data_IF_506445330845
#
_entry.id   IF_506445330845
#
_cell.length_a   1.000
_cell.length_b   1.000
_cell.length_c   1.000
_cell.angle_alpha   90.00
_cell.angle_beta   90.00
_cell.angle_gamma   90.00
#
_symmetry.space_group_name_H-M   'P 1'
#
loop_
_entity.id
_entity.type
_entity.pdbx_description
1 polymer ?
#
# COMPACT_ATOMS: atom_id res chain seq x y z
N UNK A 1 26.09 1.40 -3.18
CA UNK A 1 26.10 3.09 -3.05
C UNK A 1 27.77 3.25 -2.77
N UNK A 2 28.11 4.37 -3.85
CA UNK A 2 29.82 4.83 -3.53
C UNK A 2 29.48 5.58 -3.23
N UNK A 3 30.27 5.68 -1.41
CA UNK A 3 30.86 6.54 -0.76
C UNK A 3 31.27 7.99 -0.93
N UNK A 4 32.25 7.89 -1.90
CA UNK A 4 32.77 9.28 -2.11
C UNK A 4 31.83 9.84 -3.33
N UNK A 5 30.71 9.50 -3.59
CA UNK A 5 29.91 10.36 -4.72
C UNK A 5 29.85 11.48 -4.16
N UNK A 6 29.54 13.07 -4.89
CA UNK A 6 29.16 14.08 -4.37
C UNK A 6 27.58 13.88 -3.76
N UNK A 7 27.23 13.04 -4.13
CA UNK A 7 25.42 12.99 -4.35
C UNK A 7 25.64 11.75 -2.62
N UNK A 8 26.33 11.26 -2.20
CA UNK A 8 26.25 10.62 -1.17
C UNK A 8 25.27 11.08 -0.15
N UNK A 9 23.81 10.19 -0.14
CA UNK A 9 22.81 10.82 0.86
C UNK A 9 22.61 9.41 2.14
N UNK A 10 22.80 9.85 3.30
CA UNK A 10 22.14 9.03 4.47
C UNK A 10 20.43 9.11 4.10
N UNK A 11 20.32 7.72 4.55
CA UNK A 11 18.78 7.07 4.02
C UNK A 11 17.72 8.63 4.91
N UNK A 12 17.89 8.84 5.58
CA UNK A 12 17.15 10.10 6.22
C UNK A 12 16.75 10.70 5.31
N UNK A 13 18.04 11.49 4.78
CA UNK A 13 17.96 12.69 3.54
C UNK A 13 17.60 12.15 2.20
N UNK A 14 17.50 11.19 1.80
CA UNK A 14 16.96 10.06 0.80
C UNK A 14 15.36 10.30 1.22
N UNK A 15 14.68 9.49 2.06
CA UNK A 15 13.54 9.92 2.66
C UNK A 15 12.91 11.19 2.75
N UNK A 16 14.01 12.11 3.04
CA UNK A 16 13.08 13.95 3.14
C UNK A 16 13.23 14.02 1.97
N UNK A 17 13.97 14.05 0.62
CA UNK A 17 14.16 14.51 -0.58
C UNK A 17 12.85 14.00 -1.47
N UNK A 18 12.53 12.57 -0.95
CA UNK A 18 11.62 12.23 -1.39
C UNK A 18 9.82 13.00 -1.67
N UNK A 19 9.86 12.91 -0.13
CA UNK A 19 8.52 13.07 0.57
C UNK A 19 8.52 15.35 0.05
N UNK A 20 9.47 15.93 -0.33
CA UNK A 20 9.75 17.07 -0.57
C UNK A 20 8.61 17.29 -2.02
N UNK A 21 8.22 16.24 -2.85
CA UNK A 21 7.84 16.60 -4.40
C UNK A 21 6.15 16.17 -3.62
N UNK A 22 5.66 15.90 -2.80
CA UNK A 22 5.00 16.11 -1.87
C UNK A 22 4.13 16.94 -0.78
N UNK A 23 3.62 18.14 -1.83
CA UNK A 23 3.18 19.31 -0.66
C UNK A 23 1.72 19.37 -0.36
N UNK A 24 1.36 19.80 0.90
CA UNK A 24 0.10 20.34 1.31
C UNK A 24 -0.97 18.74 1.33
N UNK A 25 -0.24 17.99 2.01
CA UNK A 25 -0.69 16.91 2.21
C UNK A 25 -1.88 16.81 3.57
N UNK A 26 -1.25 17.70 4.75
CA UNK A 26 -2.62 17.82 5.22
C UNK A 26 -3.31 18.65 5.55
N UNK A 27 -3.51 18.92 4.39
CA UNK A 27 -5.16 19.75 3.39
C UNK A 27 -5.82 18.74 2.74
N UNK A 28 -5.21 17.32 2.37
CA UNK A 28 -6.26 16.59 1.48
C UNK A 28 -6.43 15.29 2.17
N UNK A 29 -7.96 15.21 1.77
CA UNK A 29 -9.04 14.25 2.44
C UNK A 29 -8.55 12.90 2.26
N UNK A 30 -8.11 12.30 0.91
CA UNK A 30 -7.87 11.50 0.39
C UNK A 30 -5.68 11.55 0.23
N UNK A 31 -5.08 10.62 0.55
CA UNK A 31 -3.86 11.17 0.40
C UNK A 31 -2.85 9.73 -0.67
N UNK A 32 -2.00 10.25 -1.51
CA UNK A 32 -1.44 9.28 -3.21
C UNK A 32 -0.88 7.96 -1.88
N UNK A 33 -0.78 7.13 -3.09
CA UNK A 33 -0.50 5.93 -2.42
C UNK A 33 1.19 5.64 -2.45
N UNK A 34 1.92 6.97 -2.61
CA UNK A 34 3.46 7.52 -2.67
C UNK A 34 3.61 7.73 -0.92
N UNK A 35 3.17 7.78 -0.83
CA UNK A 35 3.12 7.77 1.18
C UNK A 35 2.72 6.72 2.35
N UNK A 36 2.67 5.69 1.25
CA UNK A 36 2.83 4.54 2.32
C UNK A 36 4.80 3.94 2.40
N UNK A 37 4.55 3.04 3.49
CA UNK A 37 5.40 2.11 3.79
C UNK A 37 6.49 1.81 2.47
N UNK A 38 5.55 1.30 2.03
CA UNK A 38 6.00 0.14 1.05
C UNK A 38 6.79 1.12 -0.29
N UNK A 39 5.98 2.18 -0.55
CA UNK A 39 6.24 3.12 -1.85
C UNK A 39 7.51 3.65 -1.22
N UNK A 40 7.09 4.29 0.15
CA UNK A 40 8.93 4.92 0.84
C UNK A 40 9.94 3.87 0.44
N UNK A 41 10.32 2.74 0.82
CA UNK A 41 11.20 1.80 1.00
C UNK A 41 11.42 1.96 -0.73
N UNK A 42 10.28 1.98 -1.66
CA UNK A 42 11.50 1.51 -3.12
C UNK A 42 12.05 2.96 -3.32
N UNK A 43 11.32 4.05 -3.27
CA UNK A 43 11.50 5.45 -3.52
C UNK A 43 12.59 5.24 -3.32
N UNK A 44 13.15 5.11 -1.37
CA UNK A 44 14.60 5.42 -0.77
C UNK A 44 15.37 4.46 -1.36
N UNK A 45 15.63 3.56 -2.28
CA UNK A 45 16.44 2.31 -2.41
C UNK A 45 16.47 1.68 -0.92
N UNK A 46 15.42 1.15 0.11
CA UNK A 46 15.61 0.81 1.17
C UNK A 46 14.80 -0.73 1.14
N UNK A 47 15.32 -1.33 1.67
CA UNK A 47 14.58 -2.69 2.40
C UNK A 47 13.04 -2.52 3.22
N UNK A 48 12.37 -2.72 2.74
CA UNK A 48 11.00 -2.62 3.83
C UNK A 48 11.21 -2.56 5.20
N UNK A 49 11.44 -3.82 5.65
CA UNK A 49 11.77 -4.03 7.00
C UNK A 49 12.79 -3.21 7.97
N UNK A 50 13.71 -2.28 7.18
CA UNK A 50 14.58 -1.50 7.74
C UNK A 50 14.08 0.32 7.65
N UNK A 51 12.80 0.25 6.88
CA UNK A 51 12.53 1.51 6.82
C UNK A 51 11.35 1.98 7.85
N UNK A 52 10.65 1.32 8.88
CA UNK A 52 10.06 1.84 9.85
C UNK A 52 10.50 2.13 10.89
N UNK A 53 11.70 1.58 11.12
CA UNK A 53 13.03 2.10 12.28
C UNK A 53 13.30 3.85 12.11
N UNK A 54 13.05 4.19 10.79
CA UNK A 54 13.82 5.11 10.22
C UNK A 54 12.79 5.85 10.31
N UNK A 55 11.49 6.00 9.45
CA UNK A 55 10.17 6.54 9.66
C UNK A 55 9.66 6.80 11.29
N UNK A 56 9.93 6.02 12.74
CA UNK A 56 9.73 5.90 13.92
C UNK A 56 10.69 7.14 13.86
N UNK A 57 12.16 6.70 14.21
CA UNK A 57 12.97 7.97 14.71
C UNK A 57 13.00 8.94 13.95
N UNK A 58 12.26 9.80 12.96
CA UNK A 58 12.10 10.85 11.92
C UNK A 58 11.17 11.37 12.23
N UNK A 59 9.89 10.81 12.64
CA UNK A 59 8.43 10.92 13.35
C UNK A 59 8.54 11.72 14.81
N UNK A 60 9.82 11.39 15.32
CA UNK A 60 9.71 11.86 17.08
C UNK A 60 10.70 12.71 16.72
N UNK A 61 11.73 12.79 15.83
CA UNK A 61 12.75 13.94 15.94
C UNK A 61 11.95 14.84 14.92
N UNK A 62 10.75 15.00 14.80
CA UNK A 62 9.89 16.02 14.32
C UNK A 62 10.07 16.44 12.77
N UNK A 63 10.75 15.53 12.22
CA UNK A 63 10.96 15.55 10.65
C UNK A 63 9.52 14.89 9.56
N UNK A 64 9.29 14.19 10.15
CA UNK A 64 7.79 13.51 9.62
C UNK A 64 6.71 13.58 10.18
N UNK A 65 5.75 13.73 9.63
CA UNK A 65 4.04 13.51 10.44
C UNK A 65 3.70 12.03 10.19
N UNK A 66 3.31 11.48 11.19
CA UNK A 66 2.35 10.28 10.69
C UNK A 66 0.77 10.51 10.98
N UNK A 67 0.27 10.07 10.06
CA UNK A 67 -1.07 10.01 10.03
C UNK A 67 -1.65 8.75 9.81
N UNK A 68 -2.84 8.30 10.04
CA UNK A 68 -4.29 7.01 9.56
C UNK A 68 -5.07 8.11 8.84
N UNK A 69 -4.99 7.81 7.25
CA UNK A 69 -5.44 8.51 6.36
C UNK A 69 -6.31 7.58 5.19
N UNK A 70 -7.53 8.21 4.50
CA UNK A 70 -7.70 6.73 3.39
C UNK A 70 -6.86 7.18 2.01
N UNK A 71 -5.88 6.30 1.50
CA UNK A 71 -5.10 6.09 0.52
C UNK A 71 -5.71 5.83 -0.44
N UNK A 72 -5.63 6.66 -1.72
CA UNK A 72 -5.94 6.23 -2.87
C UNK A 72 -5.65 4.73 -3.67
N UNK A 73 -6.97 4.26 -3.62
CA UNK A 73 -7.08 2.77 -4.08
C UNK A 73 -6.94 1.57 -3.20
N UNK A 74 -7.21 2.04 -1.89
CA UNK A 74 -6.87 1.39 -0.67
C UNK A 74 -8.52 1.48 -0.41
N UNK A 75 -8.88 -0.01 -0.08
CA UNK A 75 -10.53 0.21 0.94
C UNK A 75 -10.56 0.81 1.95
N UNK A 76 -9.19 0.43 2.93
CA UNK A 76 -9.25 0.63 4.38
C UNK A 76 -8.08 1.88 4.60
N UNK A 77 -8.10 2.72 5.89
CA UNK A 77 -7.53 3.81 6.19
C UNK A 77 -6.01 3.03 6.39
N UNK A 78 -5.10 3.50 6.23
CA UNK A 78 -3.33 2.86 6.50
C UNK A 78 -2.93 4.26 6.66
N UNK A 79 -1.65 3.78 7.13
CA UNK A 79 -0.47 4.85 7.72
C UNK A 79 0.13 5.56 6.50
N UNK A 80 0.70 6.93 6.92
CA UNK A 80 0.92 7.83 5.92
C UNK A 80 1.17 8.70 6.48
N UNK A 81 2.48 9.09 5.55
CA UNK A 81 3.70 9.53 5.84
C UNK A 81 4.07 11.14 5.24
N UNK A 82 4.15 12.36 5.73
CA UNK A 82 5.06 13.63 4.96
C UNK A 82 5.54 14.24 5.59
N UNK A 83 6.22 15.86 5.22
CA UNK A 83 7.49 16.16 5.97
C UNK A 83 6.68 17.20 7.01
N UNK A 84 7.11 17.00 7.99
CA UNK A 84 6.66 18.08 9.09
C UNK A 84 7.72 19.51 8.67
N UNK A 85 7.49 21.20 9.16
CA UNK A 85 7.58 22.05 9.06
C UNK A 85 9.29 21.63 9.17
N UNK A 86 10.03 20.90 10.02
CA UNK A 86 11.60 20.98 10.09
C UNK A 86 12.06 19.86 9.13
N UNK A 87 11.24 19.22 8.85
CA UNK A 87 11.50 18.38 7.44
C UNK A 87 11.44 18.85 6.19
N UNK A 88 10.45 19.69 5.91
CA UNK A 88 10.76 20.58 4.75
C UNK A 88 12.75 21.75 4.93
N UNK A 89 12.33 22.15 5.72
CA UNK A 89 13.81 22.68 6.00
C UNK A 89 14.98 22.02 5.56
N UNK A 90 14.98 20.79 5.89
CA UNK A 90 16.09 19.88 5.79
C UNK A 90 16.14 19.67 4.62
N UNK A 91 14.85 19.45 3.71
CA UNK A 91 14.38 18.90 2.60
C UNK A 91 15.25 19.66 1.54
N UNK A 92 14.99 21.32 2.58
CA UNK A 92 14.86 22.64 1.01
C UNK A 92 16.67 22.67 1.03
N UNK A 93 17.18 22.44 2.48
CA UNK A 93 18.85 22.78 2.67
C UNK A 93 19.42 21.69 1.71
N UNK A 94 18.86 20.07 1.60
CA UNK A 94 19.24 19.43 1.07
C UNK A 94 19.26 19.84 -0.76
N UNK A 95 18.04 19.98 -0.98
CA UNK A 95 17.82 20.17 -2.73
C UNK A 95 19.12 21.25 -3.28
N UNK A 96 19.36 22.66 -2.52
CA UNK A 96 19.75 23.44 -2.72
C UNK A 96 21.35 23.13 -2.41
N UNK A 97 21.82 22.08 -1.73
CA UNK A 97 22.70 22.01 -1.55
C UNK A 97 23.70 21.04 -2.70
N UNK A 98 22.68 20.16 -3.10
CA UNK A 98 22.52 19.20 -4.24
C UNK A 98 22.70 19.96 -5.79
N UNK A 99 21.90 20.69 -5.59
CA UNK A 99 21.50 21.33 -7.26
C UNK A 99 23.22 22.74 -7.94
N UNK A 100 23.98 22.18 -6.98
CA UNK A 100 25.21 23.08 -7.38
C UNK A 100 26.06 21.90 -7.98
N UNK A 101 25.76 20.33 -8.18
CA UNK A 101 26.44 19.59 -8.31
C UNK A 101 26.38 19.11 -9.63
N UNK A 102 27.39 19.28 -10.41
CA UNK A 102 27.44 18.28 -11.78
C UNK A 102 27.67 16.98 -11.71
N UNK A 103 26.78 15.84 -12.71
CA UNK A 103 26.91 14.72 -12.41
C UNK A 103 27.80 14.22 -13.90
N UNK A 104 28.08 13.48 -14.77
CA UNK A 104 28.26 12.94 -15.54
C UNK A 104 27.05 12.52 -16.58
N UNK A 105 26.29 12.75 -17.58
CA UNK A 105 25.18 12.16 -18.36
C UNK A 105 25.31 11.81 -19.07
N UNK A 106 25.45 10.81 -20.05
CA UNK A 106 25.05 10.44 -21.72
C UNK A 106 24.04 10.79 -22.45
N UNK A 107 24.01 11.42 -23.57
CA UNK A 107 23.42 11.97 -24.31
C UNK A 107 23.43 11.56 -25.19
N UNK A 108 23.09 10.32 -26.07
CA UNK A 108 23.51 10.23 -27.63
C UNK A 108 24.51 9.64 -27.59
N UNK A 109 25.46 8.75 -26.98
CA UNK A 109 26.68 8.51 -26.28
C UNK A 109 27.42 9.32 -26.35
N UNK A 110 27.12 11.00 -25.70
CA UNK A 110 28.43 12.02 -25.15
C UNK A 110 27.92 12.20 -23.73
N UNK A 111 29.13 12.19 -23.18
CA UNK A 111 29.40 12.43 -21.62
C UNK A 111 28.96 13.96 -21.56
N UNK A 112 28.50 14.44 -21.04
CA UNK A 112 28.55 16.11 -20.36
C UNK A 112 28.19 16.32 -19.24
N UNK A 113 28.79 17.30 -18.20
CA UNK A 113 28.50 17.18 -17.14
C UNK A 113 27.64 17.90 -17.14
N UNK A 114 26.36 18.11 -15.93
CA UNK A 114 25.20 18.53 -16.41
C UNK A 114 24.66 18.39 -14.67
N UNK A 115 23.98 19.98 -14.18
CA UNK A 115 23.37 20.18 -13.04
C UNK A 115 21.69 19.09 -13.01
N UNK A 116 21.22 18.36 -11.78
CA UNK A 116 20.05 18.05 -11.63
C UNK A 116 18.62 19.10 -12.21
N UNK A 117 19.01 20.76 -12.27
CA UNK A 117 18.74 21.13 -13.04
C UNK A 117 18.31 21.12 -14.86
N UNK A 118 19.47 20.77 -14.85
CA UNK A 118 20.07 20.89 -16.71
C UNK A 118 19.18 19.68 -16.95
N UNK A 119 19.65 18.88 -15.87
CA UNK A 119 18.98 17.36 -16.00
C UNK A 119 17.12 16.93 -16.55
N UNK A 120 16.88 17.00 -15.28
CA UNK A 120 15.40 18.10 -15.57
C UNK A 120 14.60 18.89 -17.00
N UNK A 121 15.49 19.71 -16.70
CA UNK A 121 14.98 20.24 -18.09
C UNK A 121 15.76 19.62 -20.04
N UNK A 122 16.39 18.74 -19.65
CA UNK A 122 16.78 18.03 -20.62
C UNK A 122 15.94 16.64 -21.29
N UNK A 123 15.01 16.29 -20.42
CA UNK A 123 14.33 15.14 -20.39
C UNK A 123 13.29 15.83 -21.06
N UNK A 124 12.40 15.08 -21.70
CA UNK A 124 11.06 15.15 -22.25
C UNK A 124 10.00 14.49 -21.10
N UNK A 125 10.46 14.05 -19.98
CA UNK A 125 9.66 14.02 -19.06
C UNK A 125 10.11 14.79 -17.89
N UNK A 126 9.19 14.95 -17.18
CA UNK A 126 9.14 15.66 -15.33
C UNK A 126 9.85 14.82 -14.94
N UNK A 127 11.58 14.64 -14.11
CA UNK A 127 11.62 14.02 -13.24
C UNK A 127 12.11 14.71 -11.86
N UNK A 128 11.79 13.70 -10.92
CA UNK A 128 11.28 14.50 -9.62
C UNK A 128 13.16 14.83 -9.45
N UNK A 129 13.37 15.75 -8.19
CA UNK A 129 14.60 15.43 -7.94
C UNK A 129 15.41 14.20 -7.28
N UNK A 130 14.84 13.54 -6.15
CA UNK A 130 15.04 12.69 -5.99
C UNK A 130 15.13 11.40 -6.70
N UNK A 131 14.61 11.25 -8.06
CA UNK A 131 14.75 10.60 -8.84
C UNK A 131 15.92 10.61 -9.81
N UNK A 132 16.40 11.68 -9.95
CA UNK A 132 18.04 11.99 -10.49
C UNK A 132 18.70 11.56 -9.63
N UNK A 133 18.84 11.72 -8.45
CA UNK A 133 19.55 11.69 -7.45
C UNK A 133 19.77 10.28 -7.25
N UNK A 134 18.37 9.58 -6.82
CA UNK A 134 18.74 8.11 -6.27
C UNK A 134 19.67 7.69 -7.52
N UNK A 135 19.28 7.94 -9.07
CA UNK A 135 20.02 6.96 -10.27
C UNK A 135 21.14 7.54 -10.13
N UNK A 136 22.01 8.91 -9.56
CA UNK A 136 23.17 9.23 -9.79
C UNK A 136 24.23 8.93 -8.82
N UNK A 137 23.61 7.95 -7.50
CA UNK A 137 24.02 7.61 -6.91
C UNK A 137 24.62 6.12 -6.69
N UNK A 138 23.55 5.72 -7.79
CA UNK A 138 23.75 3.85 -8.07
C UNK A 138 25.21 3.65 -9.11
N UNK A 139 24.67 5.14 -10.28
CA UNK A 139 25.88 4.59 -11.25
C UNK A 139 27.12 5.77 -11.45
N UNK A 140 28.11 5.40 -11.98
CA UNK A 140 29.16 6.51 -11.96
C UNK A 140 28.87 7.44 -13.33
N UNK A 141 27.79 7.17 -14.34
CA UNK A 141 27.72 8.28 -15.40
C UNK A 141 25.69 7.83 -15.58
N UNK A 142 25.24 8.99 -15.31
CA UNK A 142 23.69 8.62 -16.05
C UNK A 142 23.82 8.70 -17.03
N UNK A 143 22.03 7.93 -17.95
CA UNK A 143 21.89 7.98 -19.19
C UNK A 143 20.74 8.43 -19.31
N UNK A 144 20.91 9.59 -20.05
CA UNK A 144 19.82 10.53 -20.22
C UNK A 144 17.90 9.60 -20.71
N UNK A 145 18.17 8.16 -21.68
CA UNK A 145 17.54 7.51 -22.50
C UNK A 145 16.87 6.79 -21.07
N UNK A 146 17.71 5.95 -20.26
CA UNK A 146 17.48 5.40 -19.05
C UNK A 146 16.87 6.07 -18.19
N UNK A 147 17.15 7.39 -17.93
CA UNK A 147 16.57 8.49 -17.09
C UNK A 147 14.94 8.41 -17.59
N UNK A 148 14.49 8.52 -18.73
CA UNK A 148 13.47 8.78 -18.96
C UNK A 148 12.36 7.87 -19.59
N UNK A 149 13.04 6.51 -18.72
CA UNK A 149 11.98 5.38 -18.69
C UNK A 149 12.06 5.28 -17.36
N UNK A 150 12.07 5.97 -16.22
CA UNK A 150 11.95 5.98 -14.69
C UNK A 150 10.59 5.56 -14.36
N UNK A 151 9.83 6.00 -14.58
CA UNK A 151 8.92 6.58 -14.16
C UNK A 151 7.94 5.50 -14.82
N UNK A 152 7.90 5.21 -16.39
CA UNK A 152 7.34 4.29 -16.58
C UNK A 152 7.56 2.57 -16.24
N UNK A 153 8.92 2.69 -15.86
CA UNK A 153 9.53 1.22 -15.12
C UNK A 153 8.76 1.28 -13.71
N UNK A 154 8.53 2.53 -13.21
CA UNK A 154 8.53 2.68 -11.71
C UNK A 154 6.32 2.32 -11.81
N UNK A 155 5.95 2.89 -12.69
CA UNK A 155 4.63 2.53 -12.73
C UNK A 155 4.24 1.06 -13.25
N UNK A 156 5.05 0.48 -13.97
CA UNK A 156 4.67 -0.83 -14.56
C UNK A 156 4.70 -1.97 -12.78
N UNK A 157 5.88 -1.42 -12.58
CA UNK A 157 6.04 -2.38 -11.13
C UNK A 157 5.54 -2.11 -10.00
N UNK A 158 4.94 -1.14 -9.83
CA UNK A 158 3.91 -0.95 -9.16
C UNK A 158 2.37 -1.57 -9.24
N UNK A 159 2.21 -1.33 -10.77
CA UNK A 159 0.76 -2.37 -11.48
C UNK A 159 1.17 -4.01 -11.36
N UNK A 160 2.48 -4.28 -11.37
CA UNK A 160 2.66 -5.51 -11.59
C UNK A 160 2.58 -5.87 -10.02
N UNK A 161 2.52 -4.96 -9.35
CA UNK A 161 2.46 -5.26 -7.80
C UNK A 161 1.22 -5.46 -7.07
N UNK A 162 0.84 -4.24 -7.56
CA UNK A 162 -0.96 -4.58 -7.42
C UNK A 162 -2.00 -5.30 -7.72
N UNK A 163 -1.33 -6.03 -9.25
CA UNK A 163 -1.93 -7.21 -9.67
C UNK A 163 -1.85 -8.48 -8.95
N UNK A 164 -0.19 -8.80 -8.83
CA UNK A 164 -0.16 -9.98 -7.83
C UNK A 164 -0.86 -9.68 -6.27
N UNK A 165 -1.10 -8.55 -5.79
CA UNK A 165 -1.95 -8.51 -4.50
C UNK A 165 -3.24 -9.09 -4.64
N UNK A 166 -3.57 -8.68 -5.67
CA UNK A 166 -5.26 -8.80 -6.55
C UNK A 166 -5.81 -10.29 -6.88
N UNK A 167 -4.48 -10.91 -7.49
CA UNK A 167 -4.72 -12.31 -8.04
C UNK A 167 -4.24 -12.97 -6.51
N UNK A 168 -3.70 -12.95 -5.51
CA UNK A 168 -3.50 -13.12 -4.30
C UNK A 168 -4.62 -13.28 -3.17
N UNK A 169 -5.35 -12.08 -3.47
CA UNK A 169 -6.71 -11.62 -2.89
C UNK A 169 -7.75 -12.18 -3.28
N UNK A 170 -8.21 -12.47 -4.51
CA UNK A 170 -8.95 -13.36 -5.10
C UNK A 170 -8.59 -14.94 -4.90
N UNK A 171 -7.60 -15.40 -4.82
CA UNK A 171 -7.13 -16.92 -4.32
C UNK A 171 -7.76 -16.89 -2.95
N UNK A 172 -7.16 -16.03 -2.12
CA UNK A 172 -7.85 -15.84 -0.45
C UNK A 172 -9.49 -15.83 -0.08
N UNK A 173 -9.97 -15.02 -0.86
CA UNK A 173 -11.76 -14.64 -1.13
C UNK A 173 -11.93 -15.97 -1.73
N UNK A 174 -11.72 -17.11 -2.53
CA UNK A 174 -11.75 -17.94 -3.17
C UNK A 174 -11.99 -19.35 -2.23
N UNK A 175 -10.62 -19.42 -1.65
CA UNK A 175 -11.04 -20.83 -0.26
C UNK A 175 -11.50 -20.65 0.39
N UNK A 176 -11.91 -18.91 0.95
CA UNK A 176 -12.89 -18.57 2.51
C UNK A 176 -14.12 -18.65 1.71
N UNK A 177 -14.78 -19.04 0.63
CA UNK A 177 -16.15 -18.63 -0.13
C UNK A 177 -16.85 -19.79 0.27
N UNK A 178 -16.80 -20.98 1.49
CA UNK A 178 -17.76 -21.78 1.96
C UNK A 178 -17.81 -21.28 2.99
N UNK A 179 -16.70 -20.46 3.78
CA UNK A 179 -16.28 -20.34 5.53
C UNK A 179 -15.74 -21.31 6.39
N UNK A 180 -15.08 -21.78 5.15
CA UNK A 180 -13.75 -23.05 5.92
C UNK A 180 -13.00 -23.25 4.63
N UNK A 181 -11.97 -23.40 4.90
CA UNK A 181 -10.65 -23.05 4.58
C UNK A 181 -9.92 -24.69 4.22
N UNK A 182 -10.16 -25.54 3.37
CA UNK A 182 -9.54 -27.18 3.39
C UNK A 182 -8.49 -26.73 3.45
N UNK A 183 -7.47 -28.20 3.79
CA UNK A 183 -6.06 -28.00 4.11
C UNK A 183 -5.36 -28.10 2.65
N UNK A 184 -6.09 -28.60 1.21
CA UNK A 184 -5.51 -28.25 0.55
C UNK A 184 -5.72 -26.83 -0.45
N UNK A 185 -6.61 -25.72 0.01
CA UNK A 185 -6.66 -24.82 -0.32
C UNK A 185 -6.11 -24.11 0.64
N UNK A 186 -5.66 -24.53 1.72
CA UNK A 186 -4.83 -23.40 2.44
C UNK A 186 -3.03 -23.78 1.94
N UNK A 187 -3.05 -24.93 1.35
CA UNK A 187 -1.48 -24.94 0.85
C UNK A 187 -1.43 -24.23 -0.72
N UNK A 188 -2.40 -24.48 -1.33
CA UNK A 188 -2.67 -23.77 -2.64
C UNK A 188 -2.20 -22.42 -2.37
N UNK A 189 -3.28 -21.63 -1.27
CA UNK A 189 -2.79 -20.02 -1.77
C UNK A 189 -1.66 -20.03 -0.90
N UNK A 190 -1.13 -20.76 0.14
CA UNK A 190 0.24 -20.85 0.76
C UNK A 190 1.29 -20.71 -0.57
N UNK A 191 1.44 -21.87 -1.98
CA UNK A 191 2.05 -21.71 -2.51
C UNK A 191 2.23 -20.17 -3.30
N UNK A 192 0.68 -20.06 -3.83
CA UNK A 192 0.84 -18.98 -4.29
C UNK A 192 1.15 -17.58 -3.97
N UNK A 193 1.68 -17.26 -2.89
CA UNK A 193 1.91 -16.75 -1.41
C UNK A 193 3.54 -16.12 -2.05
N UNK A 194 3.59 -17.82 -1.86
CA UNK A 194 5.65 -18.02 -1.96
C UNK A 194 5.81 -17.38 -3.65
N UNK A 195 5.47 -17.50 -4.48
CA UNK A 195 5.29 -17.56 -6.25
C UNK A 195 5.11 -16.61 -6.30
N UNK A 196 4.55 -15.34 -5.66
CA UNK A 196 4.01 -13.62 -6.13
C UNK A 196 4.97 -13.33 -5.05
N UNK A 197 5.42 -13.63 -4.45
CA UNK A 197 6.19 -12.87 -3.65
C UNK A 197 6.26 -12.27 -2.60
N UNK A 198 4.80 -12.82 -1.61
CA UNK A 198 3.92 -11.67 -0.95
C UNK A 198 4.79 -12.48 0.55
N UNK A 199 4.95 -10.77 1.04
CA UNK A 199 5.31 -11.30 2.72
C UNK A 199 4.29 -11.36 3.43
N UNK A 200 4.60 -12.25 4.57
CA UNK A 200 3.69 -13.07 6.05
C UNK A 200 2.82 -11.45 6.45
N UNK A 201 3.68 -10.22 6.65
CA UNK A 201 2.48 -9.06 7.18
C UNK A 201 1.23 -8.75 5.79
N UNK A 202 1.72 -8.90 4.50
CA UNK A 202 1.15 -8.71 3.66
C UNK A 202 -0.24 -9.56 3.40
N UNK A 203 0.06 -11.14 3.58
CA UNK A 203 -0.80 -12.18 3.60
C UNK A 203 -1.81 -11.71 4.81
N UNK A 204 -1.20 -11.24 6.03
CA UNK A 204 -2.11 -11.49 7.68
C UNK A 204 -3.33 -10.42 7.39
N UNK A 205 -2.78 -9.42 6.96
CA UNK A 205 -3.51 -8.19 6.48
C UNK A 205 -4.62 -8.69 5.49
N UNK A 206 -4.13 -8.85 4.28
CA UNK A 206 -5.61 -9.71 3.21
C UNK A 206 -6.11 -10.32 3.93
N UNK A 207 -5.57 -11.46 4.38
CA UNK A 207 -6.79 -12.44 4.81
C UNK A 207 -7.70 -11.87 5.84
N UNK A 208 -7.14 -10.81 7.36
CA UNK A 208 -7.88 -10.57 8.18
C UNK A 208 -8.98 -9.94 7.56
N UNK A 209 -8.90 -8.78 6.16
CA UNK A 209 -9.64 -8.06 5.58
C UNK A 209 -10.94 -9.16 4.46
N UNK A 210 -10.09 -9.64 4.13
CA UNK A 210 -11.12 -10.87 3.37
C UNK A 210 -11.93 -11.67 4.20
N UNK A 211 -11.83 -11.95 5.38
CA UNK A 211 -12.80 -12.76 6.64
C UNK A 211 -13.32 -11.79 6.90
N UNK A 212 -12.99 -10.66 7.10
CA UNK A 212 -14.33 -9.33 7.51
C UNK A 212 -14.95 -9.41 6.26
N UNK A 213 -14.49 -9.33 5.20
CA UNK A 213 -15.77 -8.81 4.29
C UNK A 213 -16.62 -10.11 4.15
N UNK A 214 -15.82 -11.34 3.74
CA UNK A 214 -16.59 -12.64 3.30
C UNK A 214 -17.40 -13.21 4.35
N UNK A 215 -17.39 -13.02 6.02
CA UNK A 215 -18.28 -13.29 7.13
C UNK A 215 -19.72 -11.96 6.81
N UNK A 216 -19.54 -10.63 6.78
CA UNK A 216 -19.86 -9.65 6.69
C UNK A 216 -21.31 -10.22 5.84
N UNK A 217 -20.89 -10.39 4.77
CA UNK A 217 -21.58 -11.08 3.27
C UNK A 217 -22.34 -12.13 3.76
N UNK A 218 -22.14 -12.89 4.67
CA UNK A 218 -22.67 -14.06 4.65
C UNK A 218 -23.93 -13.62 6.29
N UNK A 219 -23.44 -12.89 6.95
CA UNK A 219 -24.47 -12.72 8.28
C UNK A 219 -25.30 -11.48 7.14
N UNK A 220 -24.77 -10.88 6.54
CA UNK A 220 -26.27 -10.04 5.72
C UNK A 220 -26.81 -10.89 5.36
N UNK A 221 -26.65 -11.84 4.63
CA UNK A 221 -27.26 -12.78 3.68
C UNK A 221 -28.64 -13.59 4.41
N UNK A 222 -27.93 -13.77 5.34
CA UNK A 222 -28.90 -14.32 6.56
C UNK A 222 -29.61 -14.10 7.01
N UNK A 223 -29.26 -12.62 7.63
CA UNK A 223 -29.97 -11.83 8.43
C UNK A 223 -31.61 -11.08 7.64
N UNK A 224 -30.81 -10.97 5.91
CA UNK A 224 -32.00 -10.24 5.47
C UNK A 224 -33.12 -11.66 5.02
N UNK A 225 -33.05 -12.99 5.38
CA UNK A 225 -34.08 -14.31 5.06
C UNK A 225 -34.63 -14.46 6.46
N UNK A 226 -33.45 -14.15 7.09
CA UNK A 226 -34.09 -14.37 8.96
C UNK A 226 -35.14 -13.32 9.19
N UNK A 227 -34.84 -12.15 8.90
CA UNK A 227 -35.63 -10.65 9.31
C UNK A 227 -37.36 -10.41 8.35
N UNK A 228 -37.26 -11.37 6.96
CA UNK A 228 -38.20 -11.80 6.12
C UNK A 228 -39.55 -12.38 7.26
N UNK A 229 -38.43 -13.97 7.63
CA UNK A 229 -39.14 -15.06 8.42
C UNK A 229 -39.97 -14.61 10.08
N UNK A 230 -39.32 -13.32 10.00
CA UNK A 230 -39.99 -12.72 11.55
C UNK A 230 -40.77 -11.29 11.36
N UNK A 231 -40.88 -11.41 10.12
CA UNK A 231 -41.85 -10.06 9.89
C UNK A 231 -43.26 -10.04 10.28
N UNK A 232 -43.73 -11.65 9.81
CA UNK A 232 -45.43 -11.81 9.69
C UNK A 232 -45.53 -12.86 11.57
N UNK A 233 -44.43 -12.80 12.14
CA UNK A 233 -44.33 -13.47 13.38
C UNK A 233 -43.35 -14.61 13.80
N UNK A 234 -43.95 -15.38 14.70
CA UNK A 234 -42.77 -16.29 15.46
C UNK A 234 -42.54 -17.24 14.06
N UNK A 235 -41.05 -17.59 13.82
CA UNK A 235 -40.63 -18.33 12.75
C UNK A 235 -41.68 -19.71 13.03
N UNK A 236 -41.84 -20.37 11.97
CA UNK A 236 -42.70 -21.30 11.53
C UNK A 236 -41.94 -22.30 11.71
N UNK A 237 -41.72 -23.77 11.44
CA UNK A 237 -41.65 -25.08 11.41
C UNK A 237 -40.68 -25.04 9.99
N UNK A 238 -41.29 -24.80 8.80
CA UNK A 238 -40.96 -24.78 7.81
C UNK A 238 -39.92 -23.58 7.53
N UNK A 239 -40.01 -22.69 7.70
CA UNK A 239 -39.15 -21.45 8.07
C UNK A 239 -37.85 -21.96 8.73
N UNK A 240 -37.70 -22.53 10.00
CA UNK A 240 -36.60 -22.45 10.55
C UNK A 240 -35.77 -24.11 9.63
N UNK A 241 -36.31 -24.82 9.29
CA UNK A 241 -35.99 -25.85 8.20
C UNK A 241 -35.16 -25.04 7.21
N UNK A 242 -35.80 -24.05 6.36
CA UNK A 242 -35.27 -23.39 5.24
C UNK A 242 -33.79 -22.57 5.84
N UNK A 243 -33.94 -22.18 7.22
CA UNK A 243 -33.12 -21.16 7.61
C UNK A 243 -31.74 -22.18 7.79
N UNK A 244 -32.07 -23.08 8.64
CA UNK A 244 -31.29 -24.00 8.88
C UNK A 244 -30.19 -24.79 7.75
N UNK A 245 -31.40 -25.09 6.54
CA UNK A 245 -30.36 -24.76 5.48
C UNK A 245 -29.47 -24.08 4.93
N UNK A 246 -29.96 -22.85 5.13
CA UNK A 246 -29.00 -22.24 4.62
C UNK A 246 -27.89 -21.54 5.68
N UNK A 247 -28.27 -21.28 6.87
CA UNK A 247 -27.07 -21.68 7.64
C UNK A 247 -25.91 -22.34 7.40
N UNK A 248 -26.18 -24.00 6.83
CA UNK A 248 -25.45 -25.02 6.67
C UNK A 248 -24.58 -24.30 5.10
N UNK A 249 -25.38 -24.25 4.53
CA UNK A 249 -24.67 -23.70 2.97
C UNK A 249 -23.67 -22.42 3.32
N UNK A 250 -24.30 -21.39 4.21
CA UNK A 250 -23.10 -20.43 4.11
C UNK A 250 -22.43 -20.48 4.99
N UNK A 251 -22.22 -21.77 5.63
CA UNK A 251 -21.07 -22.12 6.74
C UNK A 251 -21.23 -21.45 8.05
N UNK A 252 -22.21 -20.93 8.11
CA UNK A 252 -22.19 -20.20 9.72
C UNK A 252 -22.73 -20.58 10.60
N UNK A 253 -22.34 -20.09 12.03
CA UNK A 253 -22.26 -20.78 13.39
C UNK A 253 -23.33 -20.83 13.83
N UNK A 254 -24.20 -21.97 14.54
CA UNK A 254 -25.33 -21.52 15.31
C UNK A 254 -25.64 -20.64 16.27
N UNK A 255 -24.25 -20.18 16.56
CA UNK A 255 -24.03 -18.91 18.05
C UNK A 255 -24.61 -17.98 17.24
N UNK A 256 -23.68 -17.49 15.78
CA UNK A 256 -23.95 -15.90 15.10
C UNK A 256 -25.14 -15.81 14.57
N UNK A 257 -25.60 -17.07 14.11
CA UNK A 257 -27.23 -17.19 13.92
C UNK A 257 -28.08 -16.66 14.69
N UNK A 258 -27.87 -16.89 15.66
CA UNK A 258 -29.06 -16.77 17.07
C UNK A 258 -28.83 -14.98 17.64
N UNK A 259 -27.13 -14.77 17.53
CA UNK A 259 -26.78 -13.14 17.89
C UNK A 259 -28.25 -12.46 16.47
N UNK A 260 -27.81 -13.06 15.35
CA UNK A 260 -28.37 -11.87 13.96
C UNK A 260 -29.93 -12.10 14.29
N UNK A 261 -30.86 -13.24 14.57
CA UNK A 261 -31.65 -13.19 15.42
C UNK A 261 -32.54 -12.47 16.32
N UNK A 262 -31.58 -12.63 17.11
CA UNK A 262 -31.92 -12.02 18.47
C UNK A 262 -32.20 -10.51 18.41
N UNK A 263 -30.63 -10.13 17.38
CA UNK A 263 -30.86 -8.72 17.10
C UNK A 263 -32.16 -8.08 15.95
N UNK A 264 -32.48 -8.59 15.44
CA UNK A 264 -33.27 -8.90 14.88
C UNK A 264 -35.04 -8.11 15.41
N UNK A 265 -35.18 -9.48 16.82
CA UNK A 265 -36.25 -9.40 17.69
C UNK A 265 -36.27 -8.08 18.42
N UNK A 266 -35.36 -7.43 18.87
CA UNK A 266 -35.25 -6.52 19.95
C UNK A 266 -35.60 -5.27 19.38
N UNK A 267 -36.81 -4.64 19.85
CA UNK A 267 -36.89 -3.15 19.43
C UNK A 267 -36.40 -2.25 19.39
N UNK A 268 -36.11 -1.31 18.20
CA UNK A 268 -35.26 -0.17 18.19
C UNK A 268 -35.91 0.91 18.89
N UNK A 269 -34.79 0.94 19.90
CA UNK A 269 -35.19 2.26 21.29
C UNK A 269 -34.59 3.13 20.54
#
# INVERSE_FOLDING_TARGET
MNAESPLALPTEDRILLYFSDFRNMEERYVLPQALTQKAIAFAAGIQRKHLSRYLDDMTRDGYLVETKAHIEGEKQRMLAYYLAPRGWERAVAIKERLSTIRVPVVIAGVTKDMTIHEIDSATSVHLTFSDIVREAMTVEKLDLEYLEGIDDRRKRAMDERVKRLEDYTRAVMTAWKDGRVTATERLLVEQLRENLGISKEEQDRIESQVIEEVLEDRTGIYGAVAEEALEDGPITEDERELLEALRKKLGLSSHDCREIEADIVKPAS
#
